data_IF_219944858589
#
_entry.id   IF_219944858589
#
_cell.length_a   1.000
_cell.length_b   1.000
_cell.length_c   1.000
_cell.angle_alpha   90.00
_cell.angle_beta   90.00
_cell.angle_gamma   90.00
#
_symmetry.space_group_name_H-M   'P 1'
#
loop_
_entity.id
_entity.type
_entity.pdbx_description
1 polymer ?
#
# COMPACT_ATOMS: atom_id res chain seq x y z
N UNK A 1 -4.08 10.88 9.90
CA UNK A 1 -4.75 10.90 8.50
C UNK A 1 -5.60 10.03 7.93
N UNK A 2 -6.39 10.30 7.76
CA UNK A 2 -7.61 9.72 7.43
C UNK A 2 -7.65 8.48 6.54
N UNK A 3 -8.25 7.41 7.36
CA UNK A 3 -8.02 5.82 6.83
C UNK A 3 -8.78 5.68 6.35
N UNK A 4 -9.12 4.74 5.32
CA UNK A 4 -10.04 4.21 5.05
C UNK A 4 -10.14 2.65 5.18
N UNK A 5 -11.31 2.36 5.65
CA UNK A 5 -11.50 1.00 6.51
C UNK A 5 -12.03 0.11 5.97
N UNK A 6 -12.15 -1.15 5.86
CA UNK A 6 -13.20 -1.69 5.04
C UNK A 6 -12.83 -3.24 5.85
N UNK A 7 -14.25 -3.20 6.45
CA UNK A 7 -14.18 -4.95 7.68
C UNK A 7 -15.31 -5.45 6.79
N UNK A 8 -14.92 -6.95 7.55
CA UNK A 8 -15.97 -8.48 7.04
C UNK A 8 -15.72 -8.39 5.87
N UNK A 9 -14.72 -8.34 4.98
CA UNK A 9 -14.36 -8.52 3.49
C UNK A 9 -13.83 -9.90 3.66
N UNK A 10 -14.31 -10.87 3.04
CA UNK A 10 -14.25 -11.80 2.72
C UNK A 10 -12.82 -12.08 1.65
N UNK A 11 -11.71 -12.67 1.96
CA UNK A 11 -10.52 -13.03 1.06
C UNK A 11 -9.82 -14.40 1.23
N UNK A 12 -10.05 -15.04 -0.06
CA UNK A 12 -9.50 -16.27 0.15
C UNK A 12 -8.21 -16.56 -0.59
N UNK A 13 -7.69 -18.01 -0.43
CA UNK A 13 -6.24 -18.11 -1.47
C UNK A 13 -7.05 -18.02 -2.89
N UNK A 14 -6.34 -17.96 -3.92
CA UNK A 14 -6.37 -17.72 -5.40
C UNK A 14 -7.53 -16.66 -6.22
N UNK A 15 -8.04 -15.77 -4.89
CA UNK A 15 -8.29 -14.28 -5.21
C UNK A 15 -7.51 -13.29 -5.65
N UNK A 16 -7.76 -12.35 -6.18
CA UNK A 16 -7.04 -11.19 -6.10
C UNK A 16 -7.85 -10.17 -6.04
N UNK A 17 -7.21 -9.09 -5.10
CA UNK A 17 -7.46 -7.95 -4.24
C UNK A 17 -6.95 -6.88 -5.45
N UNK A 18 -7.37 -5.61 -5.85
CA UNK A 18 -6.61 -4.65 -6.16
C UNK A 18 -7.65 -3.77 -5.70
N UNK A 19 -6.31 -2.82 -5.68
CA UNK A 19 -6.10 -1.28 -4.74
C UNK A 19 -5.95 -0.61 -5.61
N UNK A 20 -6.86 0.77 -6.10
CA UNK A 20 -6.58 2.02 -6.81
C UNK A 20 -7.17 3.51 -5.93
N UNK A 21 -5.86 4.28 -6.23
CA UNK A 21 -5.81 5.12 -5.42
C UNK A 21 -4.72 6.03 -5.76
N UNK A 22 -4.58 7.29 -5.59
CA UNK A 22 -3.65 8.44 -5.71
C UNK A 22 -3.27 9.07 -4.46
N UNK A 23 -2.22 9.51 -4.44
CA UNK A 23 -1.28 10.05 -3.22
C UNK A 23 -1.56 11.44 -3.49
N UNK A 24 -2.13 12.10 -2.33
CA UNK A 24 -1.98 13.79 -1.70
C UNK A 24 -0.33 13.93 -2.58
N UNK A 25 -0.46 15.36 -3.21
CA UNK A 25 1.22 15.81 -3.86
C UNK A 25 2.05 15.84 -2.58
N UNK A 26 3.03 15.80 -2.43
CA UNK A 26 3.91 15.93 -1.95
C UNK A 26 3.85 15.00 0.02
N UNK A 27 3.04 13.75 -0.76
CA UNK A 27 3.25 12.55 0.15
C UNK A 27 4.60 12.19 0.93
N UNK A 28 4.44 11.83 1.73
CA UNK A 28 6.12 11.00 1.88
C UNK A 28 5.75 9.54 1.66
N UNK A 29 4.58 8.90 1.98
CA UNK A 29 4.43 7.68 2.40
C UNK A 29 2.96 7.47 1.84
N UNK A 30 2.61 6.10 1.72
CA UNK A 30 1.08 5.42 2.02
C UNK A 30 1.50 4.18 2.89
N UNK A 31 0.09 3.18 3.16
CA UNK A 31 -0.23 2.49 3.70
C UNK A 31 -1.06 1.44 3.41
N UNK A 32 -0.96 0.32 2.55
CA UNK A 32 -1.81 -1.02 2.79
C UNK A 32 -1.88 -1.72 3.82
N UNK A 33 -3.03 -1.85 4.90
CA UNK A 33 -2.72 -3.11 5.98
C UNK A 33 -3.75 -3.77 5.81
N UNK A 34 -3.50 -5.35 5.12
CA UNK A 34 -4.18 -6.60 5.56
C UNK A 34 -3.94 -7.41 6.90
N UNK A 35 -5.41 -7.72 7.43
CA UNK A 35 -5.11 -8.57 8.43
C UNK A 35 -6.47 -8.74 8.82
N UNK A 36 -6.45 -9.48 9.93
CA UNK A 36 -7.86 -10.26 11.00
C UNK A 36 -8.08 -8.87 11.55
N UNK A 37 -7.45 -8.26 12.16
CA UNK A 37 -8.04 -6.89 12.70
C UNK A 37 -6.96 -5.89 12.94
N UNK A 38 -6.88 -4.82 13.66
CA UNK A 38 -5.95 -3.41 13.52
C UNK A 38 -4.93 -3.91 14.45
N UNK A 39 -4.70 -5.38 15.29
CA UNK A 39 -3.42 -5.83 15.86
C UNK A 39 -3.05 -6.47 15.07
N UNK A 40 -3.43 -7.22 14.37
CA UNK A 40 -3.07 -8.69 13.59
C UNK A 40 -3.23 -8.48 11.93
N UNK A 41 -1.99 -8.03 11.47
CA UNK A 41 -1.49 -7.57 9.88
C UNK A 41 -0.86 -8.64 9.62
N UNK A 42 -1.36 -9.60 8.05
CA UNK A 42 -0.71 -10.41 8.04
C UNK A 42 0.46 -9.76 6.62
N UNK A 43 -0.38 -8.09 6.21
CA UNK A 43 0.48 -7.48 5.15
C UNK A 43 0.55 -6.04 5.55
N UNK A 44 2.10 -4.85 5.58
CA UNK A 44 2.09 -3.80 6.28
C UNK A 44 2.94 -3.80 4.77
N UNK A 45 1.81 -3.23 3.66
CA UNK A 45 2.87 -2.33 2.81
C UNK A 45 2.69 -0.87 3.22
N UNK A 46 3.72 -0.64 3.45
CA UNK A 46 4.31 0.94 3.24
C UNK A 46 5.36 1.31 2.30
N UNK A 47 5.55 1.73 0.85
CA UNK A 47 5.83 2.32 0.16
C UNK A 47 6.74 3.94 0.87
N UNK A 48 7.81 4.52 0.51
CA UNK A 48 8.12 5.87 1.42
C UNK A 48 8.94 6.29 0.13
N UNK A 49 8.37 6.89 -0.33
CA UNK A 49 8.76 7.94 -1.18
C UNK A 49 9.97 8.80 -1.13
N UNK A 50 10.25 9.40 -0.09
CA UNK A 50 11.40 10.42 0.47
C UNK A 50 12.44 9.21 0.51
N UNK A 51 12.12 7.87 1.02
CA UNK A 51 13.17 6.79 1.05
C UNK A 51 13.65 6.23 0.24
N UNK A 52 12.58 5.95 -1.10
CA UNK A 52 13.35 5.39 -2.53
C UNK A 52 12.82 4.05 -1.94
N UNK A 53 12.40 3.35 -0.90
CA UNK A 53 12.32 1.89 -0.95
C UNK A 53 10.74 1.77 -0.52
N UNK A 54 10.72 0.37 -0.74
CA UNK A 54 9.58 -0.12 0.23
C UNK A 54 9.44 -0.99 1.63
N UNK A 55 8.80 -1.01 2.63
CA UNK A 55 8.66 -1.85 3.72
C UNK A 55 7.54 -2.27 3.34
N UNK A 56 8.07 -3.47 3.52
CA UNK A 56 7.01 -4.96 3.62
C UNK A 56 7.03 -5.49 5.35
N UNK A 57 6.13 -5.64 6.08
CA UNK A 57 5.81 -6.18 7.19
C UNK A 57 5.01 -6.97 7.72
N UNK A 58 4.93 -8.03 8.72
CA UNK A 58 3.52 -8.27 9.37
C UNK A 58 3.31 -7.68 10.52
N UNK A 59 2.40 -7.55 11.94
CA UNK A 59 1.95 -7.56 12.86
C UNK A 59 1.56 -8.28 13.62
N UNK A 60 1.96 -9.00 14.51
CA UNK A 60 1.26 -10.29 15.06
C UNK A 60 0.92 -9.46 17.00
N UNK A 61 -0.11 -9.07 17.64
CA UNK A 61 0.02 -9.08 18.81
C UNK A 61 0.38 -7.41 19.02
N UNK A 62 -0.47 -6.72 19.52
CA UNK A 62 -0.50 -5.07 19.67
C UNK A 62 1.28 -5.02 20.02
N UNK A 63 2.01 -4.48 18.86
CA UNK A 63 2.99 -3.39 19.24
C UNK A 63 4.77 -4.96 18.27
N UNK A 64 4.43 -5.81 18.22
CA UNK A 64 5.82 -6.74 17.67
C UNK A 64 5.96 -6.56 16.19
N UNK A 65 6.15 -5.72 15.61
CA UNK A 65 6.72 -6.06 14.01
C UNK A 65 7.52 -6.65 13.91
N UNK A 66 8.11 -7.52 12.69
CA UNK A 66 8.20 -8.95 12.61
C UNK A 66 8.98 -8.86 11.24
N UNK A 67 10.34 -8.22 11.17
CA UNK A 67 10.77 -8.08 9.39
C UNK A 67 11.42 -9.47 8.80
N UNK A 68 10.59 -10.63 8.43
CA UNK A 68 10.81 -12.00 8.16
C UNK A 68 10.80 -11.27 6.61
N UNK A 69 12.17 -12.18 5.87
CA UNK A 69 11.69 -12.23 4.66
C UNK A 69 10.02 -13.25 4.38
N UNK A 70 9.12 -12.98 3.72
CA UNK A 70 8.11 -13.02 3.52
C UNK A 70 7.88 -14.78 2.64
N UNK A 71 7.32 -15.52 3.17
CA UNK A 71 7.08 -17.16 3.12
C UNK A 71 5.18 -17.34 3.12
N UNK A 72 4.83 -16.79 2.70
CA UNK A 72 3.55 -16.62 2.35
C UNK A 72 2.49 -17.16 1.17
N UNK A 73 2.73 -18.66 0.69
CA UNK A 73 2.32 -18.55 -0.70
C UNK A 73 0.84 -18.18 -1.20
N UNK A 74 0.76 -16.90 -1.03
CA UNK A 74 0.18 -15.33 -1.29
C UNK A 74 0.66 -15.09 -2.33
N UNK A 75 0.11 -15.23 -3.88
CA UNK A 75 0.65 -14.56 -4.88
C UNK A 75 0.43 -13.06 -5.00
N UNK A 76 0.74 -12.15 -4.54
CA UNK A 76 0.27 -10.43 -4.48
C UNK A 76 0.69 -9.77 -5.58
N UNK A 77 -0.09 -9.69 -6.54
CA UNK A 77 0.19 -8.82 -7.81
C UNK A 77 0.06 -7.39 -6.90
N UNK A 78 0.66 -6.78 -7.42
CA UNK A 78 0.46 -5.38 -7.01
C UNK A 78 1.22 -4.81 -8.23
N UNK A 79 -0.22 -4.09 -9.04
CA UNK A 79 0.39 -3.28 -9.77
C UNK A 79 -0.15 -1.90 -9.25
N UNK A 80 1.41 -1.21 -9.37
CA UNK A 80 1.36 0.75 -9.10
C UNK A 80 1.56 1.11 -10.50
N UNK A 81 0.84 2.11 -10.80
CA UNK A 81 1.04 3.10 -12.00
C UNK A 81 1.14 4.58 -11.85
N UNK A 82 2.25 5.20 -11.56
CA UNK A 82 2.53 6.09 -11.89
C UNK A 82 2.25 7.38 -12.41
N UNK A 83 1.21 7.90 -12.85
CA UNK A 83 0.96 8.81 -13.93
C UNK A 83 1.60 10.28 -13.33
N UNK A 84 2.92 10.87 -13.73
CA UNK A 84 3.06 12.04 -13.97
C UNK A 84 2.16 12.76 -14.37
N UNK A 85 1.66 13.94 -14.06
CA UNK A 85 1.31 15.09 -14.17
C UNK A 85 1.95 15.91 -15.04
N UNK A 86 1.84 15.60 -16.37
CA UNK A 86 2.79 16.52 -17.47
C UNK A 86 2.58 18.46 -16.69
N UNK A 87 3.73 18.70 -16.53
CA UNK A 87 3.49 20.21 -16.60
C UNK A 87 2.69 21.04 -17.84
N UNK A 88 1.56 21.48 -17.28
CA UNK A 88 1.28 21.85 -18.42
C UNK A 88 2.00 23.43 -19.21
N UNK A 89 2.58 22.47 -19.80
CA UNK A 89 3.73 23.51 -21.10
C UNK A 89 2.90 24.90 -21.66
N UNK A 90 3.72 25.80 -21.56
CA UNK A 90 3.41 27.28 -21.64
C UNK A 90 2.62 26.62 -23.23
N UNK A 91 1.21 27.36 -22.89
CA UNK A 91 0.56 27.63 -24.13
C UNK A 91 0.61 28.95 -24.65
N UNK A 92 1.86 28.39 -26.36
CA UNK A 92 2.01 29.67 -27.04
C UNK A 92 0.81 30.00 -27.72
N UNK A 93 0.38 31.07 -27.29
CA UNK A 93 -0.04 31.70 -27.89
C UNK A 93 0.43 32.59 -29.29
N UNK A 94 0.81 32.22 -30.57
CA UNK A 94 0.52 32.58 -32.11
C UNK A 94 -0.76 33.79 -32.21
#
# INVERSE_FOLDING_TARGET
>A
MPTFRVENMSFKQGQEMTFTGKTKSGASNFTINIGHDSDNYALHFNPRFNHGHIVCNSLHMAGKLNSKPFSLSISLSLSLSLSSLRPAGPQLHQ
#
